data_IF_157636981719
#
_entry.id   IF_157636981719
#
_cell.length_a   1.000
_cell.length_b   1.000
_cell.length_c   1.000
_cell.angle_alpha   90.00
_cell.angle_beta   90.00
_cell.angle_gamma   90.00
#
_symmetry.space_group_name_H-M   'P 1'
#
loop_
_entity.id
_entity.type
_entity.pdbx_description
1 polymer ?
#
# COMPACT_ATOMS: atom_id res chain seq x y z
N UNK A 1 -13.06 1.34 10.33
CA UNK A 1 -12.12 2.24 9.24
C UNK A 1 -10.84 1.50 8.73
N UNK A 2 -10.84 1.56 7.30
CA UNK A 2 -9.47 0.40 6.13
C UNK A 2 -8.53 0.24 6.73
N UNK A 3 -7.73 1.51 7.05
CA UNK A 3 -6.54 1.92 7.37
C UNK A 3 -5.84 2.41 8.62
N UNK A 4 -4.90 1.45 9.36
CA UNK A 4 -4.68 2.70 10.16
C UNK A 4 -4.05 3.43 10.38
N UNK A 5 -3.41 4.01 11.69
CA UNK A 5 -2.62 5.38 11.86
C UNK A 5 -1.07 5.22 12.89
N UNK A 6 -0.48 6.56 12.63
CA UNK A 6 0.79 6.61 13.59
C UNK A 6 1.82 5.49 13.20
N UNK A 7 2.06 4.23 14.10
CA UNK A 7 2.97 3.64 13.28
C UNK A 7 2.45 2.60 12.54
N UNK A 8 0.91 2.58 12.33
CA UNK A 8 0.02 1.84 11.28
C UNK A 8 -0.34 2.76 10.22
N UNK A 9 0.23 4.10 9.82
CA UNK A 9 -0.04 4.29 8.90
C UNK A 9 -0.06 3.79 7.73
N UNK A 10 -0.90 3.58 6.62
CA UNK A 10 -0.89 3.19 5.75
C UNK A 10 -1.18 1.77 5.39
N UNK A 11 -1.44 1.04 6.78
CA UNK A 11 -1.73 -0.61 6.30
C UNK A 11 -3.01 -0.73 6.89
N UNK A 12 -3.52 -1.84 6.56
CA UNK A 12 -4.73 -2.02 6.21
C UNK A 12 -5.53 -3.20 6.09
N UNK A 13 -6.68 -3.10 6.70
CA UNK A 13 -6.94 -5.01 7.35
C UNK A 13 -7.56 -5.27 6.25
N UNK A 14 -7.46 -6.89 5.93
CA UNK A 14 -8.23 -7.22 4.69
C UNK A 14 -9.92 -7.07 5.40
N UNK A 15 -10.80 -6.90 4.13
CA UNK A 15 -12.11 -6.23 3.72
C UNK A 15 -12.67 -7.40 3.98
N UNK A 16 -13.99 -7.24 4.18
CA UNK A 16 -14.85 -8.86 4.30
C UNK A 16 -15.21 -9.38 3.31
N UNK A 17 -15.37 -10.75 2.82
CA UNK A 17 -15.82 -11.11 1.48
C UNK A 17 -17.04 -10.30 0.86
N UNK A 18 -17.08 -10.38 -0.25
CA UNK A 18 -17.88 -9.23 -0.90
C UNK A 18 -17.97 -7.90 -1.13
N UNK A 19 -16.61 -7.43 -0.11
CA UNK A 19 -16.41 -6.10 -0.21
C UNK A 19 -15.15 -5.38 -1.00
N UNK A 20 -15.17 -4.58 -1.52
CA UNK A 20 -14.20 -4.27 -2.51
C UNK A 20 -12.61 -3.93 -1.49
N UNK A 21 -11.87 -4.67 -1.88
CA UNK A 21 -10.87 -4.12 -1.47
C UNK A 21 -9.83 -2.72 -1.16
N UNK A 22 -9.47 -2.31 0.02
CA UNK A 22 -8.71 -1.02 0.58
C UNK A 22 -8.39 -0.33 -0.51
N UNK A 23 -7.17 -0.95 -1.90
CA UNK A 23 -6.59 -0.57 -2.59
C UNK A 23 -7.96 0.25 -3.82
N UNK A 24 -8.84 0.07 -3.46
CA UNK A 24 -10.42 0.40 -4.52
C UNK A 24 -10.78 0.91 -3.73
N UNK A 25 -10.76 1.06 -2.38
CA UNK A 25 -12.05 2.06 -1.70
C UNK A 25 -11.38 2.96 -1.11
N UNK A 26 -9.99 3.23 -0.85
CA UNK A 26 -9.43 4.42 -0.38
C UNK A 26 -8.50 5.47 -1.44
N UNK A 27 -9.14 6.16 -1.19
CA UNK A 27 -8.30 7.50 -1.95
C UNK A 27 -6.46 7.56 -1.49
N UNK A 28 -5.76 7.13 -2.40
CA UNK A 28 -4.05 6.70 -1.92
C UNK A 28 -3.61 8.15 -2.08
N UNK A 29 -4.33 9.41 -2.25
CA UNK A 29 -3.30 10.76 -1.75
C UNK A 29 -3.86 11.22 -0.83
N UNK A 30 -4.96 10.72 -0.05
CA UNK A 30 -5.19 11.14 1.38
C UNK A 30 -4.51 10.82 2.54
N UNK A 31 -3.72 11.60 3.16
CA UNK A 31 -2.55 11.71 3.96
C UNK A 31 -3.22 10.93 5.36
N UNK A 32 -4.90 10.54 5.54
CA UNK A 32 -5.07 9.98 6.93
C UNK A 32 -4.83 8.24 6.37
N UNK A 33 -5.18 8.08 5.22
CA UNK A 33 -5.43 6.56 4.85
C UNK A 33 -4.02 5.97 4.16
N UNK A 34 -3.21 6.76 4.17
CA UNK A 34 -2.02 6.31 3.25
C UNK A 34 -0.68 7.27 3.40
N UNK A 35 0.71 5.93 3.82
CA UNK A 35 1.91 6.38 4.04
C UNK A 35 2.63 7.25 2.72
N UNK A 36 3.47 8.36 3.07
CA UNK A 36 4.46 8.86 2.25
C UNK A 36 5.57 8.18 1.54
N UNK A 37 5.73 8.06 0.80
CA UNK A 37 7.69 7.61 0.84
C UNK A 37 8.43 8.40 1.54
N UNK A 38 9.23 7.40 2.33
CA UNK A 38 10.50 7.58 3.17
C UNK A 38 9.50 7.96 4.89
N UNK A 39 7.83 7.59 4.71
CA UNK A 39 7.23 8.23 6.23
C UNK A 39 8.05 6.83 7.73
N UNK A 40 8.50 5.84 7.25
CA UNK A 40 8.60 4.70 7.82
C UNK A 40 10.77 4.34 7.44
N UNK A 41 11.17 5.17 6.67
CA UNK A 41 12.39 4.54 5.83
C UNK A 41 13.75 5.92 6.00
N UNK A 42 12.94 6.86 6.32
CA UNK A 42 13.43 7.77 6.07
C UNK A 42 14.08 8.44 4.46
N UNK A 43 13.52 7.92 3.86
CA UNK A 43 13.75 8.33 2.23
C UNK A 43 13.40 8.87 2.05
N UNK A 44 14.54 9.91 0.70
CA UNK A 44 13.88 10.89 0.72
C UNK A 44 13.87 10.69 -1.23
N UNK A 45 13.06 11.92 -1.69
CA UNK A 45 12.44 11.88 -2.93
C UNK A 45 12.55 13.16 -3.23
N UNK A 46 13.15 14.12 -4.43
CA UNK A 46 12.59 15.71 -4.82
C UNK A 46 11.21 15.31 -5.29
N UNK A 47 11.14 16.91 -4.80
CA UNK A 47 10.00 16.93 -5.76
C UNK A 47 9.60 18.49 -6.31
N UNK A 48 9.28 18.70 -7.20
CA UNK A 48 8.77 20.33 -7.13
C UNK A 48 8.62 20.86 -8.70
N UNK A 49 8.83 22.24 -9.16
CA UNK A 49 9.01 22.48 -10.39
C UNK A 49 9.52 21.33 -11.79
N UNK A 50 9.38 21.89 -13.08
CA UNK A 50 10.22 21.38 -14.16
C UNK A 50 10.14 19.58 -14.74
N UNK A 51 10.61 18.69 -14.67
CA UNK A 51 10.82 17.78 -15.06
C UNK A 51 11.14 16.89 -13.31
N UNK A 52 10.72 17.50 -12.42
CA UNK A 52 10.51 16.58 -10.98
C UNK A 52 8.88 15.84 -10.97
N UNK A 53 8.84 15.28 -10.23
CA UNK A 53 7.13 14.72 -9.87
C UNK A 53 6.78 15.83 -8.75
N UNK A 54 5.49 15.95 -8.69
CA UNK A 54 4.78 17.57 -7.94
C UNK A 54 4.57 16.56 -7.08
N UNK A 55 4.83 15.52 -6.13
CA UNK A 55 4.54 15.22 -4.96
C UNK A 55 5.20 13.78 -4.93
N UNK A 56 5.44 13.30 -3.77
CA UNK A 56 6.28 12.16 -3.30
C UNK A 56 4.88 11.36 -3.45
N UNK A 57 5.17 10.18 -4.07
CA UNK A 57 4.41 9.15 -3.97
C UNK A 57 4.43 8.55 -2.71
N UNK A 58 2.93 8.24 -2.59
CA UNK A 58 1.93 7.21 -1.46
C UNK A 58 1.82 6.02 -1.40
N UNK A 59 1.72 5.59 -0.57
CA UNK A 59 0.96 3.77 -0.64
C UNK A 59 0.15 3.55 0.81
N UNK A 60 -0.32 2.39 0.14
CA UNK A 60 -1.04 1.78 1.42
C UNK A 60 -0.29 0.13 1.44
N UNK A 61 -0.92 -0.45 2.48
CA UNK A 61 -0.23 -2.49 2.56
C UNK A 61 -1.29 -3.09 3.07
N UNK A 62 -2.13 -3.87 2.11
CA UNK A 62 -2.98 -4.61 2.50
C UNK A 62 -2.44 -6.41 3.38
N UNK A 63 -2.85 -6.68 4.79
CA UNK A 63 -2.30 -7.86 5.26
C UNK A 63 -3.12 -8.70 4.40
N UNK A 64 -3.17 -9.76 4.03
CA UNK A 64 -3.92 -10.31 3.20
C UNK A 64 -3.71 -12.39 3.86
N UNK A 65 -4.62 -13.08 3.55
CA UNK A 65 -4.22 -14.61 4.30
C UNK A 65 -3.71 -15.50 3.07
N UNK A 66 -2.28 -15.88 3.37
CA UNK A 66 -1.66 -15.95 2.12
C UNK A 66 -1.97 -18.06 2.49
N UNK A 67 -2.12 -18.86 1.72
CA UNK A 67 -2.38 -20.40 1.41
C UNK A 67 -1.50 -20.94 0.40
N UNK A 68 -0.75 -21.41 0.46
CA UNK A 68 0.53 -22.33 -0.75
C UNK A 68 -0.92 -22.86 -1.25
N UNK A 69 -0.82 -23.35 -3.03
CA UNK A 69 -1.12 -24.11 -3.08
C UNK A 69 -0.78 -25.79 -2.40
N UNK A 70 -1.42 -27.05 -2.20
CA UNK A 70 -1.19 -27.90 -1.45
C UNK A 70 -1.26 -27.55 0.12
N UNK A 71 -1.50 -26.80 0.55
CA UNK A 71 -1.57 -26.26 2.31
C UNK A 71 -2.78 -26.94 2.59
N UNK A 72 -2.57 -27.93 4.06
CA UNK A 72 -3.57 -28.11 4.74
C UNK A 72 -4.52 -27.41 5.13
N UNK A 73 -6.14 -27.82 4.87
CA UNK A 73 -6.61 -27.09 5.43
C UNK A 73 -6.87 -26.81 7.32
N UNK A 74 -6.89 -25.85 7.32
CA UNK A 74 -6.89 -25.37 8.91
C UNK A 74 -5.54 -24.64 9.56
N UNK A 75 -4.66 -24.98 9.07
CA UNK A 75 -3.22 -24.42 8.67
C UNK A 75 -3.06 -23.05 8.45
N UNK A 76 -2.19 -22.16 9.71
CA UNK A 76 -1.89 -20.52 9.35
C UNK A 76 -0.91 -20.99 8.46
N UNK A 77 -1.16 -20.66 6.88
CA UNK A 77 0.14 -19.78 5.82
C UNK A 77 0.63 -19.10 6.05
N UNK A 78 0.20 -18.15 6.69
CA UNK A 78 1.11 -16.89 6.98
C UNK A 78 0.17 -15.12 6.50
N UNK A 79 0.88 -14.59 6.24
CA UNK A 79 0.43 -13.33 5.54
C UNK A 79 1.11 -12.79 4.15
N UNK A 80 0.54 -12.75 3.46
CA UNK A 80 1.02 -11.68 1.59
C UNK A 80 0.69 -10.53 2.14
N UNK A 81 1.48 -9.74 2.00
CA UNK A 81 1.41 -7.91 2.01
C UNK A 81 1.42 -8.16 0.27
N UNK A 82 0.52 -7.03 0.00
CA UNK A 82 0.27 -6.33 -1.09
C UNK A 82 -0.08 -4.70 -0.77
N UNK A 83 1.02 -4.55 -1.76
CA UNK A 83 1.33 -2.93 -1.28
C UNK A 83 0.95 -2.34 -2.44
N UNK A 84 0.01 -1.17 -2.51
CA UNK A 84 -0.62 -0.28 -3.43
C UNK A 84 -0.19 1.51 -3.56
N UNK A 85 0.83 1.21 -4.32
CA UNK A 85 1.14 2.65 -4.78
C UNK A 85 0.91 3.68 -5.09
N UNK A 86 0.53 5.29 -5.55
CA UNK A 86 0.34 5.79 -6.32
C UNK A 86 1.84 7.02 -6.65
N UNK A 87 2.42 7.43 -7.89
CA UNK A 87 3.51 8.09 -7.95
C UNK A 87 2.59 8.98 -9.30
N UNK A 88 3.08 10.43 -8.79
CA UNK A 88 2.59 11.53 -9.65
C UNK A 88 3.67 11.94 -10.79
N UNK A 89 3.39 12.41 -11.50
CA UNK A 89 4.28 12.72 -12.74
C UNK A 89 4.81 14.27 -12.38
N UNK A 90 5.39 15.11 -13.80
CA UNK A 90 5.50 16.50 -13.44
C UNK A 90 4.33 17.03 -13.58
N UNK A 91 3.64 16.77 -14.58
CA UNK A 91 2.36 17.66 -14.85
C UNK A 91 0.86 16.91 -13.99
N UNK A 92 0.02 17.84 -13.30
CA UNK A 92 -1.01 17.78 -12.08
C UNK A 92 -2.35 16.51 -12.51
N UNK A 93 -2.14 16.09 -13.80
CA UNK A 93 -3.02 14.76 -14.14
C UNK A 93 -1.97 14.05 -14.40
N UNK A 94 -0.79 13.30 -14.50
CA UNK A 94 0.16 12.44 -14.57
C UNK A 94 -0.04 11.27 -13.03
N UNK A 95 -0.87 10.44 -13.14
CA UNK A 95 -0.50 9.68 -11.72
C UNK A 95 -0.55 8.19 -12.75
N UNK A 96 0.53 7.29 -11.93
CA UNK A 96 0.41 5.82 -11.74
C UNK A 96 0.15 5.04 -11.01
N UNK A 97 -0.82 4.00 -10.26
CA UNK A 97 -0.52 3.14 -9.56
C UNK A 97 -0.04 1.96 -10.05
N UNK A 98 1.03 1.68 -9.30
CA UNK A 98 1.51 0.03 -9.20
C UNK A 98 0.96 -0.83 -8.11
N UNK A 99 1.09 -1.75 -8.32
CA UNK A 99 1.18 -3.02 -7.27
C UNK A 99 1.88 -3.90 -7.45
N UNK A 100 2.71 -4.33 -6.00
CA UNK A 100 3.35 -5.34 -5.83
C UNK A 100 2.78 -6.48 -4.79
N UNK A 101 3.62 -7.46 -4.74
CA UNK A 101 2.82 -8.88 -3.72
C UNK A 101 4.25 -9.33 -3.05
N UNK A 102 4.17 -8.91 -1.52
CA UNK A 102 5.44 -9.02 -0.72
C UNK A 102 5.50 -10.11 0.53
N UNK A 103 5.71 -11.20 0.33
CA UNK A 103 6.53 -11.77 1.93
C UNK A 103 7.20 -11.66 2.38
N UNK A 104 7.18 -11.66 4.18
CA UNK A 104 7.99 -11.73 4.86
C UNK A 104 9.01 -13.33 5.10
N UNK A 105 10.15 -13.23 4.56
CA UNK A 105 11.21 -14.05 4.58
C UNK A 105 10.76 -15.44 5.84
N UNK A 106 10.17 -14.71 6.74
CA UNK A 106 10.38 -15.29 7.98
C UNK A 106 8.81 -16.18 8.50
N UNK A 107 8.09 -15.30 7.43
CA UNK A 107 6.68 -15.97 7.31
C UNK A 107 6.18 -16.89 6.37
#
# INVERSE_FOLDING_TARGET
RPCGSGLAQGLCERTAPGEAPAWQAVDLRDERHSAALGTFTGAAMETGQGFLPLRRPRYIVERLPYRPPGAEVGVDGGYLYRVTAIGFGSREGTQVVLQATQRRPED
#
